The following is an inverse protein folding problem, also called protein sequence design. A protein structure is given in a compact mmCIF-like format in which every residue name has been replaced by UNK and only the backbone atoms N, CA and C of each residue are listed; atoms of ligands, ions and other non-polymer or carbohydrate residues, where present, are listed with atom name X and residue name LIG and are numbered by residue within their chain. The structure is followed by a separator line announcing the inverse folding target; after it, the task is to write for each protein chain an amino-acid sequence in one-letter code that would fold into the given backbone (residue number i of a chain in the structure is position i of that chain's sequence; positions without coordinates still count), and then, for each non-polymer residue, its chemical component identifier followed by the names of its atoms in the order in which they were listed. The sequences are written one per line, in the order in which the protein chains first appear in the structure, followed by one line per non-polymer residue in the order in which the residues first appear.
data_IF_430364738363
#
_entry.id   IF_430364738363
#
_cell.length_a   1.000
_cell.length_b   1.000
_cell.length_c   1.000
_cell.angle_alpha   90.00
_cell.angle_beta   90.00
_cell.angle_gamma   90.00
#
_symmetry.space_group_name_H-M   'P 1'
#
loop_
_entity.id
_entity.type
_entity.pdbx_description
1 polymer ?
#
# COMPACT_ATOMS: atom_id res chain seq x y z
N UNK A 1 58.42 23.76 21.41
CA UNK A 1 56.87 23.77 20.31
C UNK A 1 56.74 22.31 19.73
N UNK A 2 57.37 21.73 19.41
CA UNK A 2 56.76 20.48 18.27
C UNK A 2 55.71 19.82 19.18
N UNK A 3 56.09 19.55 20.40
CA UNK A 3 55.88 18.52 21.29
C UNK A 3 54.34 18.69 21.89
N UNK A 4 53.83 19.90 22.48
CA UNK A 4 52.67 20.42 22.92
C UNK A 4 51.75 20.58 21.03
N UNK A 5 51.50 20.43 19.95
CA UNK A 5 51.27 20.28 19.05
C UNK A 5 50.47 19.08 19.11
N UNK A 6 51.29 17.84 19.11
CA UNK A 6 51.03 16.56 18.62
C UNK A 6 50.26 16.04 20.14
N UNK A 7 50.08 16.28 21.78
CA UNK A 7 49.26 16.26 22.73
C UNK A 7 47.82 16.94 22.51
N UNK A 8 47.74 18.26 21.66
CA UNK A 8 46.72 18.61 21.37
C UNK A 8 45.90 18.11 20.37
N UNK A 9 46.60 17.65 19.41
CA UNK A 9 46.04 16.68 18.08
C UNK A 9 45.23 15.33 18.47
N UNK A 10 45.94 14.62 19.69
CA UNK A 10 45.60 13.17 19.96
C UNK A 10 44.58 13.65 21.34
N UNK A 11 44.03 14.67 21.60
CA UNK A 11 43.11 15.34 22.67
C UNK A 11 41.80 15.52 21.99
N UNK A 12 42.03 16.28 20.22
CA UNK A 12 40.98 16.77 19.61
C UNK A 12 40.49 15.21 18.76
N UNK A 13 41.14 14.32 18.57
CA UNK A 13 41.05 12.92 18.00
C UNK A 13 40.01 12.09 18.95
N UNK A 14 40.70 12.51 20.13
CA UNK A 14 39.81 11.23 21.42
C UNK A 14 38.25 12.08 22.19
N UNK A 15 37.58 12.83 21.18
CA UNK A 15 36.75 13.97 21.45
C UNK A 15 35.37 13.44 20.74
N UNK A 16 35.84 12.77 19.31
CA UNK A 16 35.32 12.47 18.10
C UNK A 16 34.40 11.02 18.49
N UNK A 17 34.99 10.19 18.98
CA UNK A 17 34.68 9.06 19.52
C UNK A 17 33.16 8.70 20.38
N UNK A 18 32.51 9.86 20.35
CA UNK A 18 31.25 9.35 21.35
C UNK A 18 30.68 8.42 21.00
N UNK A 19 30.29 6.79 21.52
CA UNK A 19 29.76 5.58 20.88
C UNK A 19 28.61 6.34 21.15
N UNK A 20 28.05 5.73 19.68
CA UNK A 20 26.85 5.81 19.43
C UNK A 20 26.02 4.97 20.81
N UNK A 21 25.06 5.45 21.77
CA UNK A 21 24.46 4.98 22.68
C UNK A 21 23.35 3.73 22.09
N UNK A 22 23.33 3.04 21.47
CA UNK A 22 22.54 1.88 21.04
C UNK A 22 21.95 1.98 22.48
N UNK A 23 20.18 2.49 22.35
CA UNK A 23 19.64 2.44 23.53
C UNK A 23 19.63 0.75 24.23
N UNK A 24 20.28 0.65 25.24
CA UNK A 24 20.44 -1.14 25.47
C UNK A 24 18.78 -1.37 26.06
N UNK A 25 17.88 -2.21 25.49
CA UNK A 25 17.20 -2.92 25.15
C UNK A 25 16.92 -3.75 26.37
N UNK A 26 16.65 -3.46 27.61
CA UNK A 26 17.16 -4.38 28.77
C UNK A 26 15.41 -4.94 29.60
N UNK A 27 15.15 -5.93 29.74
CA UNK A 27 14.30 -6.26 30.81
C UNK A 27 14.16 -5.86 32.07
N UNK A 28 12.48 -5.36 32.38
CA UNK A 28 12.45 -4.65 33.46
C UNK A 28 13.09 -5.32 34.81
N UNK A 29 13.95 -5.19 35.50
CA UNK A 29 14.84 -5.44 36.63
C UNK A 29 13.69 -5.13 38.05
N UNK A 30 12.92 -4.64 38.20
CA UNK A 30 12.30 -4.36 39.58
C UNK A 30 10.74 -4.36 39.02
N UNK A 31 10.02 -4.17 40.21
CA UNK A 31 8.54 -4.01 40.27
C UNK A 31 8.09 -2.74 40.40
N UNK A 32 8.86 -1.86 40.75
CA UNK A 32 9.25 -0.42 40.58
C UNK A 32 9.01 0.22 38.93
N UNK A 33 9.99 -0.60 37.68
CA UNK A 33 10.06 -0.02 36.45
C UNK A 33 8.84 -1.06 36.04
N UNK A 34 8.05 -1.44 36.48
CA UNK A 34 6.59 -2.09 35.87
C UNK A 34 5.07 -1.31 36.34
N UNK A 35 5.83 -0.45 37.33
CA UNK A 35 4.75 0.85 37.72
C UNK A 35 4.46 1.96 36.98
N UNK A 36 5.89 2.18 36.23
CA UNK A 36 5.06 3.54 35.75
C UNK A 36 4.40 3.75 34.44
N UNK A 37 3.53 4.64 33.98
CA UNK A 37 2.57 5.16 33.32
C UNK A 37 3.32 4.96 32.20
N UNK A 38 2.42 4.88 30.44
CA UNK A 38 1.88 5.24 29.63
C UNK A 38 1.54 6.86 29.56
N UNK A 39 1.08 7.23 30.37
CA UNK A 39 0.35 8.64 30.31
C UNK A 39 1.24 9.83 29.56
N UNK A 40 2.34 9.70 29.86
CA UNK A 40 3.34 11.26 29.19
C UNK A 40 3.50 10.58 27.72
N UNK A 41 3.86 9.38 27.02
CA UNK A 41 3.57 8.93 25.49
C UNK A 41 2.55 9.21 25.26
N UNK A 42 1.53 9.23 26.20
CA UNK A 42 -0.21 9.27 25.58
C UNK A 42 0.12 10.47 24.96
N UNK A 43 0.23 11.17 26.04
CA UNK A 43 -0.44 12.60 25.85
C UNK A 43 0.33 13.94 24.89
N UNK A 44 1.86 13.01 24.95
CA UNK A 44 2.58 13.30 23.42
C UNK A 44 2.06 13.48 22.10
N UNK A 45 1.50 11.93 21.92
CA UNK A 45 1.35 11.43 20.68
C UNK A 45 -0.21 11.53 20.08
N UNK A 46 -1.03 11.67 21.16
CA UNK A 46 -3.02 12.02 21.23
C UNK A 46 -2.97 12.92 20.54
N UNK A 47 -2.37 14.23 20.85
CA UNK A 47 -2.61 15.36 19.71
C UNK A 47 -2.67 15.59 18.09
N UNK A 48 -1.74 14.25 17.81
CA UNK A 48 -1.28 14.01 16.37
C UNK A 48 -2.39 12.78 15.94
N UNK A 49 -3.17 11.99 16.76
CA UNK A 49 -4.00 11.05 16.05
C UNK A 49 -5.82 11.77 15.97
N UNK A 50 -6.01 11.47 14.70
CA UNK A 50 -7.41 12.32 14.57
C UNK A 50 -8.56 10.92 14.10
N UNK A 51 -9.52 11.75 13.90
CA UNK A 51 -10.94 10.82 13.67
C UNK A 51 -10.93 10.88 12.31
N UNK A 52 -10.96 10.49 11.19
CA UNK A 52 -11.79 10.04 9.55
C UNK A 52 -12.84 9.41 9.98
N UNK A 53 -14.03 10.67 9.21
CA UNK A 53 -15.23 10.71 8.95
C UNK A 53 -15.66 10.62 6.94
N UNK A 54 -15.76 9.60 7.13
CA UNK A 54 -15.98 9.24 5.42
C UNK A 54 -17.94 9.17 5.03
N UNK A 55 -18.51 10.18 4.51
CA UNK A 55 -19.11 10.05 3.87
C UNK A 55 -20.22 9.63 2.41
N UNK A 56 -20.67 8.85 2.38
CA UNK A 56 -21.06 8.43 0.95
C UNK A 56 -22.64 8.88 0.86
N UNK A 57 -22.98 9.48 -0.01
CA UNK A 57 -24.47 9.89 -0.70
C UNK A 57 -24.96 8.71 -1.50
N UNK A 58 -25.99 7.71 -1.23
CA UNK A 58 -25.95 6.40 -1.53
C UNK A 58 -27.70 7.12 -2.46
N UNK A 59 -27.52 7.29 -3.50
CA UNK A 59 -28.65 7.65 -4.46
C UNK A 59 -29.25 6.10 -4.53
N UNK A 60 -30.18 5.62 -3.85
CA UNK A 60 -31.42 4.48 -4.32
C UNK A 60 -32.07 5.07 -5.82
N UNK A 61 -31.59 4.66 -6.76
CA UNK A 61 -32.52 4.91 -7.92
C UNK A 61 -33.06 3.61 -7.75
N UNK A 62 -34.55 4.37 -7.73
CA UNK A 62 -35.78 3.46 -7.96
C UNK A 62 -36.79 4.11 -9.23
N UNK A 63 -36.40 3.47 -10.55
CA UNK A 63 -37.00 4.21 -11.31
C UNK A 63 -38.76 4.67 -11.22
N UNK A 64 -39.81 3.88 -10.48
CA UNK A 64 -40.47 4.55 -10.38
C UNK A 64 -40.87 5.56 -9.10
N UNK A 65 -39.96 5.76 -8.28
CA UNK A 65 -39.96 6.47 -7.45
C UNK A 65 -39.24 7.88 -7.56
N UNK A 66 -38.08 8.44 -9.10
CA UNK A 66 -37.98 9.27 -9.54
C UNK A 66 -38.58 9.60 -10.34
N UNK A 67 -39.61 9.36 -10.79
CA UNK A 67 -40.65 9.89 -11.57
C UNK A 67 -41.15 11.29 -10.79
N UNK A 68 -41.49 12.60 -11.16
CA UNK A 68 -42.16 13.45 -10.47
C UNK A 68 -43.53 13.15 -10.36
N UNK A 69 -43.70 13.04 -11.69
CA UNK A 69 -45.22 12.59 -11.60
C UNK A 69 -45.73 12.13 -10.64
N UNK A 70 -45.40 10.73 -10.64
CA UNK A 70 -45.66 9.69 -9.78
C UNK A 70 -45.27 9.45 -8.34
N UNK A 71 -44.56 10.35 -7.83
CA UNK A 71 -44.50 11.00 -6.54
C UNK A 71 -45.53 11.90 -6.38
N UNK A 72 -45.80 13.04 -7.25
CA UNK A 72 -46.84 13.87 -7.18
C UNK A 72 -48.70 13.13 -7.15
N UNK A 73 -48.89 12.08 -7.90
CA UNK A 73 -49.34 11.10 -7.61
C UNK A 73 -50.01 10.54 -6.24
N UNK A 74 -48.93 10.09 -5.80
CA UNK A 74 -48.81 9.05 -4.77
C UNK A 74 -49.03 9.76 -3.38
N UNK A 75 -48.35 10.93 -3.11
CA UNK A 75 -48.03 11.74 -1.64
C UNK A 75 -46.78 11.05 -1.25
N UNK A 76 -45.76 10.43 -2.13
CA UNK A 76 -44.74 10.21 -1.88
C UNK A 76 -43.59 11.05 -1.50
N UNK A 77 -43.53 11.20 0.13
CA UNK A 77 -42.51 12.17 0.06
C UNK A 77 -40.91 11.85 -0.26
N UNK A 78 -40.31 12.70 -0.82
CA UNK A 78 -38.54 12.15 -1.13
C UNK A 78 -38.22 11.95 -0.34
N UNK A 79 -37.27 10.64 -1.06
CA UNK A 79 -36.61 9.74 0.35
C UNK A 79 -35.22 10.73 0.65
N UNK A 80 -35.33 10.52 1.93
CA UNK A 80 -34.21 11.59 2.79
C UNK A 80 -32.58 10.40 1.83
N UNK A 81 -31.88 11.30 1.53
CA UNK A 81 -30.40 10.62 1.11
C UNK A 81 -29.67 9.68 2.06
N UNK A 82 -29.81 8.59 1.81
CA UNK A 82 -29.10 7.71 3.15
C UNK A 82 -28.01 7.94 3.32
N UNK A 83 -27.37 9.17 3.70
CA UNK A 83 -25.46 9.07 3.91
C UNK A 83 -25.02 7.82 4.90
N UNK A 84 -23.94 7.19 4.06
CA UNK A 84 -23.66 6.22 4.71
C UNK A 84 -22.35 6.83 5.48
N UNK A 85 -22.30 6.21 6.25
CA UNK A 85 -20.65 6.78 7.16
C UNK A 85 -19.90 6.03 7.35
N UNK A 86 -18.65 6.05 7.22
CA UNK A 86 -17.50 5.05 7.64
C UNK A 86 -17.05 6.12 8.49
N UNK A 87 -16.66 5.32 9.96
CA UNK A 87 -15.94 6.11 11.01
C UNK A 87 -14.36 5.28 11.06
N UNK A 88 -13.15 6.47 11.17
CA UNK A 88 -11.72 5.45 11.01
C UNK A 88 -10.92 6.71 12.13
N UNK A 89 -9.78 6.03 12.25
CA UNK A 89 -8.56 6.99 12.38
C UNK A 89 -7.59 7.49 11.84
N UNK A 90 -6.65 8.61 11.73
CA UNK A 90 -5.57 9.19 11.11
C UNK A 90 -4.49 9.72 11.75
N UNK A 91 -3.36 9.72 11.06
CA UNK A 91 -1.96 10.11 12.30
C UNK A 91 -1.83 11.51 10.99
N UNK A 92 -1.31 12.09 11.64
CA UNK A 92 -0.80 13.68 11.45
C UNK A 92 0.41 13.59 11.65
N UNK A 93 1.48 13.56 9.56
CA UNK A 93 2.39 12.98 9.60
C UNK A 93 3.44 14.29 8.97
N UNK A 94 2.77 15.69 8.63
CA UNK A 94 3.40 16.35 8.32
C UNK A 94 2.40 18.02 9.01
N UNK A 95 3.76 18.65 9.27
CA UNK A 95 2.40 20.11 10.29
C UNK A 95 1.76 21.10 9.29
N UNK A 96 1.71 20.57 7.79
CA UNK A 96 0.85 21.27 7.00
C UNK A 96 -0.39 20.91 6.87
N UNK A 97 -0.96 19.92 7.70
CA UNK A 97 -1.70 19.06 8.10
C UNK A 97 -1.90 18.08 6.36
N UNK A 98 -1.18 17.05 7.07
CA UNK A 98 -0.81 15.64 5.75
C UNK A 98 -1.46 14.98 6.52
N UNK A 99 -2.45 13.71 6.88
CA UNK A 99 -2.71 12.53 7.79
C UNK A 99 -2.78 11.90 6.82
N UNK A 100 -2.33 10.63 7.26
CA UNK A 100 -2.59 9.42 6.89
C UNK A 100 -3.67 8.44 7.21
N UNK A 101 -4.23 7.60 6.37
CA UNK A 101 -5.42 6.79 7.40
C UNK A 101 -5.84 5.70 6.12
N UNK A 102 -6.41 4.63 6.05
CA UNK A 102 -6.17 3.51 5.82
C UNK A 102 -7.24 3.63 4.11
N UNK A 103 -7.23 3.03 3.22
CA UNK A 103 -7.82 3.31 1.99
C UNK A 103 -9.32 2.30 2.13
N UNK A 104 -9.43 1.91 3.01
CA UNK A 104 -10.55 1.34 2.75
C UNK A 104 -11.53 2.20 4.31
N UNK A 105 -10.69 3.02 5.32
CA UNK A 105 -11.91 4.11 5.59
C UNK A 105 -12.42 5.01 4.98
N UNK A 106 -11.64 5.50 3.37
CA UNK A 106 -12.31 6.37 3.00
C UNK A 106 -12.93 5.87 1.58
N UNK A 107 -13.34 4.39 1.71
CA UNK A 107 -13.42 3.74 0.50
C UNK A 107 -15.11 4.33 -0.39
N UNK A 108 -14.86 5.04 -1.76
CA UNK A 108 -16.37 5.02 -2.24
C UNK A 108 -16.57 6.52 -1.62
N UNK A 109 -16.32 7.07 -0.61
CA UNK A 109 -16.07 8.41 0.12
C UNK A 109 -16.67 9.64 -1.22
N UNK A 110 -17.76 10.27 -0.69
CA UNK A 110 -17.55 11.74 -1.83
C UNK A 110 -17.16 12.94 -0.84
N UNK A 111 -17.38 12.59 0.64
CA UNK A 111 -16.78 13.65 1.39
C UNK A 111 -15.93 13.25 2.69
N UNK A 112 -14.84 13.71 3.33
CA UNK A 112 -13.97 13.28 4.13
C UNK A 112 -13.87 14.45 5.16
N UNK A 113 -14.24 14.49 6.17
CA UNK A 113 -13.69 15.29 7.18
C UNK A 113 -12.57 14.89 8.52
N UNK A 114 -11.92 15.54 8.77
CA UNK A 114 -11.26 15.18 10.29
C UNK A 114 -11.24 15.94 11.18
N UNK A 115 -11.45 14.97 12.64
CA UNK A 115 -11.80 15.96 14.40
C UNK A 115 -10.36 15.50 14.51
N UNK A 116 -9.83 16.83 15.20
CA UNK A 116 -8.91 16.65 15.76
C UNK A 116 -8.93 15.95 17.37
N UNK A 117 -8.04 15.84 18.00
CA UNK A 117 -8.06 15.51 19.44
C UNK A 117 -8.93 16.70 20.19
N UNK A 118 -8.92 18.10 20.17
CA UNK A 118 -9.66 19.56 20.32
C UNK A 118 -11.10 19.72 19.82
N UNK A 119 -11.40 18.82 19.39
CA UNK A 119 -12.80 18.39 18.42
C UNK A 119 -12.78 19.93 17.36
N UNK A 120 -11.83 20.88 16.97
CA UNK A 120 -11.84 21.14 15.74
C UNK A 120 -11.89 19.71 14.48
N UNK A 121 -13.25 20.69 13.74
CA UNK A 121 -12.92 19.93 12.81
C UNK A 121 -12.89 20.60 10.91
N UNK A 122 -12.34 19.47 10.62
CA UNK A 122 -11.47 20.11 8.70
C UNK A 122 -11.97 19.43 7.82
N UNK A 123 -12.69 19.80 6.98
CA UNK A 123 -12.60 18.97 5.55
C UNK A 123 -11.23 18.83 5.09
N UNK A 124 -11.38 17.48 4.95
CA UNK A 124 -10.22 16.75 3.83
C UNK A 124 -10.11 16.54 2.54
N UNK A 125 -9.54 17.02 1.50
CA UNK A 125 -8.98 16.27 0.37
C UNK A 125 -8.26 15.02 0.21
N UNK A 126 -8.85 14.65 -0.68
CA UNK A 126 -8.01 13.05 -0.79
C UNK A 126 -6.77 13.00 -1.58
N UNK A 127 -5.18 13.43 -0.95
CA UNK A 127 -4.21 13.49 -2.03
C UNK A 127 -3.65 12.77 -2.89
N UNK A 128 -3.90 11.46 -1.60
CA UNK A 128 -3.53 10.16 -2.66
C UNK A 128 -4.01 8.69 -2.03
N UNK A 129 -4.41 8.15 -3.09
CA UNK A 129 -4.65 6.86 -2.67
C UNK A 129 -3.80 5.60 -3.19
N UNK A 130 -3.49 4.64 -2.14
CA UNK A 130 -2.14 3.10 -2.54
C UNK A 130 -3.13 2.78 -2.37
N UNK A 131 -3.99 1.45 -2.59
CA UNK A 131 -4.84 0.05 -2.63
C UNK A 131 -4.15 -0.96 -2.57
N UNK A 132 -2.88 -1.01 -2.65
CA UNK A 132 -1.34 -1.66 -3.05
C UNK A 132 -0.71 -1.81 -1.44
N UNK A 133 -0.88 -0.94 -0.72
CA UNK A 133 -0.69 -0.97 1.29
C UNK A 133 -2.01 -0.42 1.93
N UNK A 134 -2.90 0.06 1.61
CA UNK A 134 -4.01 -0.03 2.05
C UNK A 134 -3.69 1.61 2.74
N UNK A 135 -2.92 2.49 2.32
CA UNK A 135 -2.45 3.37 2.74
C UNK A 135 -3.31 4.73 2.11
N UNK A 136 -4.12 5.70 2.85
CA UNK A 136 -4.43 7.16 1.83
C UNK A 136 -3.62 8.13 2.62
N UNK A 137 -3.36 9.18 2.13
CA UNK A 137 -3.05 10.57 2.44
C UNK A 137 -4.24 11.63 2.01
N UNK A 138 -4.52 12.43 3.46
CA UNK A 138 -5.41 13.15 3.54
C UNK A 138 -5.11 14.82 3.57
N UNK A 139 -5.25 15.58 2.98
CA UNK A 139 -4.72 17.44 3.01
C UNK A 139 -5.85 17.79 3.96
N UNK A 140 -5.67 18.55 5.00
CA UNK A 140 -7.03 19.55 5.82
C UNK A 140 -6.98 20.76 4.59
N UNK A 141 -8.27 21.01 4.53
CA UNK A 141 -8.31 22.31 3.38
C UNK A 141 -8.85 23.50 4.72
N UNK A 142 -8.56 24.93 4.23
CA UNK A 142 -8.16 26.32 4.65
C UNK A 142 -7.79 26.34 6.01
N UNK A 143 -6.97 25.61 6.46
CA UNK A 143 -5.77 25.41 7.35
C UNK A 143 -4.54 26.13 6.94
N UNK A 144 -3.92 27.20 8.13
CA UNK A 144 -3.00 27.86 7.67
C UNK A 144 -1.67 27.93 8.80
N UNK A 145 -2.43 26.67 10.03
CA UNK A 145 -1.89 26.49 11.33
C UNK A 145 -0.49 25.54 11.12
N UNK A 146 0.04 25.42 12.50
CA UNK A 146 0.66 23.88 12.13
C UNK A 146 0.35 22.75 13.01
N UNK A 147 0.08 21.66 12.60
CA UNK A 147 -0.14 20.69 12.92
C UNK A 147 0.80 19.88 13.85
N UNK A 148 0.39 19.69 15.36
CA UNK A 148 1.17 18.79 16.35
C UNK A 148 1.47 17.19 15.14
N UNK A 149 2.48 16.73 14.99
CA UNK A 149 3.06 15.43 14.05
C UNK A 149 3.54 14.50 15.12
N UNK A 150 3.81 13.03 14.42
CA UNK A 150 4.18 11.91 14.98
C UNK A 150 5.80 11.50 13.98
N UNK A 151 6.65 11.68 14.45
CA UNK A 151 7.78 11.52 13.87
C UNK A 151 8.36 9.79 13.85
N UNK A 152 8.62 9.18 12.55
CA UNK A 152 9.03 7.82 12.19
C UNK A 152 10.03 7.25 12.75
N UNK A 153 9.41 5.99 13.51
CA UNK A 153 10.86 5.41 14.04
C UNK A 153 11.05 4.30 12.57
N UNK A 154 11.58 3.73 12.41
CA UNK A 154 12.54 2.55 11.58
C UNK A 154 11.78 1.15 12.03
N UNK A 155 10.85 0.48 11.38
CA UNK A 155 10.00 -0.14 11.50
C UNK A 155 11.02 -1.42 10.98
N UNK A 156 11.89 -1.35 10.48
CA UNK A 156 12.73 -2.51 10.47
C UNK A 156 14.18 -2.84 11.51
N UNK A 157 13.88 -1.88 12.95
CA UNK A 157 14.45 -2.14 14.01
C UNK A 157 13.93 -3.05 14.69
N UNK A 158 12.70 -3.05 14.63
CA UNK A 158 11.57 -3.49 15.71
C UNK A 158 11.76 -5.06 15.74
N UNK A 159 12.12 -5.40 16.80
CA UNK A 159 11.74 -6.93 17.46
C UNK A 159 10.54 -7.42 18.23
N UNK A 160 10.35 -9.14 18.18
CA UNK A 160 9.26 -9.42 18.68
C UNK A 160 9.58 -9.25 20.80
N UNK A 161 8.64 -8.98 20.78
CA UNK A 161 8.41 -8.53 22.04
C UNK A 161 8.71 -7.00 22.41
N UNK A 162 8.81 -6.00 21.94
CA UNK A 162 8.66 -5.35 21.94
C UNK A 162 7.58 -4.64 22.58
N UNK A 163 7.67 -3.37 23.18
CA UNK A 163 6.07 -3.02 23.57
C UNK A 163 5.65 -1.51 23.06
N UNK A 164 4.61 -1.87 22.75
CA UNK A 164 3.45 -0.95 21.49
C UNK A 164 2.62 -0.73 22.23
N UNK A 165 1.57 0.68 21.67
CA UNK A 165 0.74 1.17 21.95
C UNK A 165 -0.44 1.50 20.91
N UNK A 166 -1.52 0.67 20.79
CA UNK A 166 -2.34 0.97 19.11
C UNK A 166 -3.37 2.40 20.09
N UNK A 167 -3.23 3.50 19.17
CA UNK A 167 -4.09 4.54 19.53
C UNK A 167 -5.14 5.33 18.58
N UNK A 168 -6.55 5.62 18.12
CA UNK A 168 -7.21 5.44 17.63
C UNK A 168 -8.62 5.95 18.11
N UNK A 169 -9.24 5.95 17.52
CA UNK A 169 -11.11 6.41 17.90
C UNK A 169 -11.72 5.35 17.44
N UNK A 170 -12.11 4.10 18.43
CA UNK A 170 -13.00 3.01 18.14
C UNK A 170 -14.26 3.67 18.66
N UNK A 171 -15.03 3.53 17.15
CA UNK A 171 -16.76 4.05 17.31
C UNK A 171 -17.50 5.37 17.29
N UNK A 172 -15.77 6.20 17.53
CA UNK A 172 -15.89 7.91 17.56
C UNK A 172 -16.61 8.97 18.83
N UNK A 173 -16.08 7.30 19.59
CA UNK A 173 -16.88 7.81 21.57
C UNK A 173 -15.63 8.90 22.08
N UNK A 174 -14.72 8.68 21.30
CA UNK A 174 -13.04 9.41 22.15
C UNK A 174 -12.59 8.47 21.65
N UNK A 175 -10.82 8.98 22.00
CA UNK A 175 -9.37 8.37 21.23
C UNK A 175 -9.20 7.16 22.98
N UNK A 176 -9.01 5.92 22.18
CA UNK A 176 -8.73 5.10 22.93
C UNK A 176 -6.82 4.59 22.84
N UNK A 177 -6.60 4.16 23.94
CA UNK A 177 -5.08 3.66 23.90
C UNK A 177 -5.26 2.24 24.46
N UNK A 178 -4.84 1.31 23.79
CA UNK A 178 -4.93 0.28 24.19
C UNK A 178 -2.89 -0.20 23.97
N UNK A 179 -2.39 -1.08 25.14
CA UNK A 179 -0.92 -1.68 24.74
C UNK A 179 -0.77 -3.02 24.52
N UNK A 180 -0.01 -3.46 24.30
CA UNK A 180 0.25 -5.01 23.59
C UNK A 180 1.87 -5.18 23.54
N UNK A 181 2.36 -5.72 22.84
CA UNK A 181 3.91 -6.47 22.31
C UNK A 181 3.72 -6.42 20.26
N UNK A 182 5.02 -6.52 19.94
CA UNK A 182 5.18 -6.62 18.39
C UNK A 182 5.36 -8.11 18.55
N UNK A 183 4.07 -8.75 18.40
CA UNK A 183 4.00 -10.42 18.50
C UNK A 183 4.50 -11.51 17.38
N UNK A 184 5.21 -10.62 16.42
CA UNK A 184 5.75 -11.30 14.76
C UNK A 184 5.55 -10.24 14.04
N UNK A 185 6.89 -10.27 13.49
CA UNK A 185 7.11 -9.38 12.24
C UNK A 185 7.36 -9.67 10.68
N UNK A 186 6.74 -9.79 9.45
CA UNK A 186 6.77 -9.90 8.29
C UNK A 186 5.44 -10.99 8.01
N UNK A 187 4.84 -10.45 8.77
CA UNK A 187 3.55 -11.37 8.22
C UNK A 187 2.84 -11.04 6.63
N UNK A 188 3.38 -12.19 5.94
CA UNK A 188 3.27 -12.21 4.58
C UNK A 188 2.27 -12.94 4.07
N UNK A 189 1.74 -13.29 4.44
CA UNK A 189 0.41 -14.71 4.40
C UNK A 189 -1.18 -14.34 5.01
N UNK A 190 -1.45 -12.51 4.85
CA UNK A 190 -2.48 -12.25 5.52
C UNK A 190 -3.81 -12.05 4.67
N UNK A 191 -3.29 -11.56 3.01
CA UNK A 191 -4.19 -11.78 2.20
C UNK A 191 -4.71 -10.37 2.42
N UNK A 192 -4.64 -9.24 3.07
CA UNK A 192 -5.02 -7.83 3.00
C UNK A 192 -4.97 -7.23 2.01
N UNK A 193 -4.08 -6.89 1.58
CA UNK A 193 -3.04 -6.39 0.57
C UNK A 193 -2.47 -6.89 -0.07
N UNK A 194 -1.62 -6.31 -1.58
CA UNK A 194 -0.94 -6.94 -1.96
C UNK A 194 0.67 -6.92 -1.43
N UNK A 195 1.03 -6.09 -0.76
CA UNK A 195 2.28 -5.90 -0.30
C UNK A 195 2.26 -6.00 1.08
N UNK A 196 2.26 -7.33 1.68
CA UNK A 196 1.85 -8.31 2.19
C UNK A 196 3.07 -8.23 3.45
N UNK A 197 3.27 -7.43 4.25
CA UNK A 197 4.40 -7.42 5.34
C UNK A 197 4.06 -6.92 6.53
N UNK A 198 3.49 -7.36 7.35
CA UNK A 198 2.43 -6.30 8.23
C UNK A 198 3.36 -6.80 10.04
N UNK A 199 3.25 -5.60 10.42
CA UNK A 199 3.75 -5.75 12.06
C UNK A 199 2.47 -6.55 12.64
N UNK A 200 2.30 -7.61 13.64
CA UNK A 200 1.20 -8.34 14.01
C UNK A 200 1.59 -7.47 15.66
N UNK A 201 0.58 -7.34 16.31
CA UNK A 201 0.48 -6.87 17.66
C UNK A 201 -1.09 -7.64 18.25
N UNK A 202 -0.70 -8.16 19.99
CA UNK A 202 -1.93 -8.09 20.97
C UNK A 202 -2.42 -7.24 21.34
N UNK A 203 -1.71 -5.75 21.01
CA UNK A 203 -2.52 -4.71 21.31
C UNK A 203 -3.94 -4.87 21.29
N UNK A 204 -4.88 -4.50 21.73
CA UNK A 204 -6.35 -4.58 21.18
C UNK A 204 -7.20 -3.62 19.96
N UNK A 205 -6.91 -3.47 18.83
CA UNK A 205 -7.22 -3.39 17.91
C UNK A 205 -8.80 -3.73 17.62
N UNK A 206 -9.96 -2.40 17.31
CA UNK A 206 -10.83 -2.55 17.24
C UNK A 206 -11.93 -2.15 15.80
N UNK A 207 -12.30 -2.17 15.69
CA UNK A 207 -13.37 -0.79 14.42
C UNK A 207 -13.24 0.70 14.71
N UNK A 208 -12.50 1.31 14.30
CA UNK A 208 -12.45 2.75 14.24
C UNK A 208 -10.99 2.95 14.71
N UNK A 209 -10.13 1.99 15.01
CA UNK A 209 -8.40 2.19 15.07
C UNK A 209 -8.10 2.08 14.00
N UNK A 210 -8.74 1.62 12.77
CA UNK A 210 -8.19 1.45 11.65
C UNK A 210 -7.66 3.07 10.95
N UNK A 211 -6.46 2.98 10.64
CA UNK A 211 -5.96 4.23 10.12
C UNK A 211 -5.27 4.83 11.51
N UNK A 212 -5.43 4.72 12.40
CA UNK A 212 -4.26 5.24 13.79
C UNK A 212 -3.31 4.88 14.09
N UNK A 213 -2.61 5.19 14.94
CA UNK A 213 -0.72 4.85 14.95
C UNK A 213 -0.88 3.77 15.97
N UNK A 214 0.09 3.12 15.44
CA UNK A 214 0.86 2.19 16.53
C UNK A 214 2.47 2.72 16.85
N UNK A 215 2.44 3.22 18.02
CA UNK A 215 3.71 3.53 18.54
C UNK A 215 4.91 2.67 19.53
N UNK A 216 5.73 3.54 19.16
CA UNK A 216 6.92 2.86 20.28
C UNK A 216 6.93 3.43 21.53
N UNK A 217 7.98 2.58 22.55
CA UNK A 217 7.48 3.45 24.00
C UNK A 217 8.61 4.79 23.99
N UNK A 218 9.12 5.27 22.77
CA UNK A 218 9.55 6.92 22.28
C UNK A 218 8.56 7.71 22.26
N UNK A 219 7.51 7.11 21.98
CA UNK A 219 6.12 7.85 21.19
C UNK A 219 6.36 8.33 19.57
N UNK A 220 7.38 7.65 19.14
CA UNK A 220 7.32 7.56 17.76
C UNK A 220 6.72 6.17 16.44
N UNK A 221 5.94 6.93 15.82
CA UNK A 221 5.29 6.25 14.94
C UNK A 221 5.97 4.97 14.21
N UNK A 222 5.63 3.50 14.48
CA UNK A 222 6.30 2.54 14.24
C UNK A 222 5.10 1.46 12.95
N UNK A 223 3.59 1.96 13.08
CA UNK A 223 2.89 1.66 11.96
C UNK A 223 1.36 2.30 11.86
N UNK A 224 0.61 1.87 10.69
CA UNK A 224 -0.61 2.40 10.76
C UNK A 224 -1.61 1.39 11.26
N UNK A 225 -2.45 1.13 12.01
CA UNK A 225 -3.00 -0.23 12.64
C UNK A 225 -4.00 -0.04 11.15
N UNK A 226 -4.52 -1.21 11.01
CA UNK A 226 -4.83 -2.08 9.91
C UNK A 226 -6.22 -2.73 9.62
N UNK A 227 -5.85 -4.01 10.39
CA UNK A 227 -6.75 -4.83 10.27
C UNK A 227 -6.87 -5.79 11.49
N UNK A 228 -7.73 -6.89 11.87
CA UNK A 228 -7.57 -8.15 12.82
C UNK A 228 -8.10 -9.15 12.05
N UNK A 229 -7.26 -9.81 13.01
CA UNK A 229 -7.84 -11.81 12.49
C UNK A 229 -9.22 -11.80 13.48
N UNK A 230 -10.48 -11.93 12.72
CA UNK A 230 -11.32 -11.68 13.88
C UNK A 230 -12.31 -12.81 13.06
N UNK A 231 -13.11 -13.58 13.73
CA UNK A 231 -14.19 -14.09 13.21
C UNK A 231 -15.71 -13.18 13.82
N UNK A 232 -15.51 -12.33 14.96
CA UNK A 232 -16.88 -11.59 15.76
C UNK A 232 -16.59 -10.05 15.41
N UNK A 233 -15.81 -9.52 14.91
CA UNK A 233 -15.61 -8.40 14.42
C UNK A 233 -14.69 -7.49 15.07
N UNK A 234 -14.79 -8.24 16.45
CA UNK A 234 -13.84 -7.27 17.64
C UNK A 234 -12.45 -8.19 17.90
N UNK A 235 -11.60 -7.47 18.36
CA UNK A 235 -10.34 -8.17 18.82
C UNK A 235 -10.42 -9.41 19.35
N UNK A 236 -9.21 -10.02 19.01
CA UNK A 236 -8.67 -11.56 19.86
C UNK A 236 -7.31 -11.51 19.85
N UNK A 237 -6.84 -10.67 20.03
CA UNK A 237 -5.70 -10.34 20.48
C UNK A 237 -4.82 -10.61 19.14
N UNK A 238 -4.92 -10.99 18.09
CA UNK A 238 -4.17 -10.69 16.56
C UNK A 238 -4.94 -9.52 16.20
N UNK A 239 -4.03 -8.41 16.09
CA UNK A 239 -3.93 -7.19 15.13
C UNK A 239 -2.84 -6.98 14.45
N UNK A 240 -2.79 -5.82 13.09
CA UNK A 240 -1.95 -6.03 12.25
C UNK A 240 -1.87 -4.54 11.81
N UNK A 241 -0.41 -4.25 11.71
CA UNK A 241 -0.55 -2.78 11.18
C UNK A 241 0.71 -2.83 10.11
N UNK A 242 0.55 -1.65 9.43
CA UNK A 242 1.57 -1.41 7.96
C UNK A 242 3.14 -0.94 8.95
N UNK A 243 3.60 -1.40 8.12
CA UNK A 243 5.19 -0.55 8.91
C UNK A 243 5.49 0.73 8.14
N UNK A 244 5.88 1.61 9.66
CA UNK A 244 6.09 2.96 8.99
C UNK A 244 7.05 3.17 8.00
N UNK A 245 7.95 2.23 7.88
CA UNK A 245 8.80 1.98 6.62
C UNK A 245 7.93 2.61 5.00
N UNK A 246 6.78 1.80 5.11
CA UNK A 246 6.11 2.03 4.32
C UNK A 246 5.28 3.08 3.92
N UNK A 247 4.83 3.38 5.06
CA UNK A 247 3.85 4.88 5.30
C UNK A 247 4.51 6.12 5.08
N UNK A 248 6.10 6.17 5.38
CA UNK A 248 7.00 6.99 5.08
C UNK A 248 6.93 7.24 3.57
N UNK A 249 7.09 5.91 3.01
CA UNK A 249 7.25 6.34 1.18
C UNK A 249 6.15 6.89 0.58
N UNK A 250 4.39 6.44 1.00
CA UNK A 250 3.76 6.96 0.49
C UNK A 250 3.65 8.57 1.00
N UNK A 251 3.79 8.78 2.41
CA UNK A 251 3.53 9.85 2.95
C UNK A 251 4.68 11.06 1.81
N UNK A 252 5.92 10.38 1.34
CA UNK A 252 6.44 11.45 0.99
C UNK A 252 5.61 11.55 -0.58
N UNK A 253 5.31 10.48 -1.00
CA UNK A 253 4.95 10.83 -2.28
C UNK A 253 3.80 11.56 -2.55
N UNK A 254 3.05 11.28 -1.28
CA UNK A 254 1.67 12.59 -1.53
C UNK A 254 2.56 14.30 -1.26
N UNK A 255 3.79 14.36 -0.37
CA UNK A 255 4.15 15.64 -0.18
C UNK A 255 5.16 16.21 -1.29
N UNK A 256 5.60 15.72 -2.47
CA UNK A 256 6.29 16.07 -3.60
C UNK A 256 4.97 16.33 -4.73
N UNK A 257 3.68 16.21 -4.19
CA UNK A 257 2.41 16.46 -5.47
C UNK A 257 2.10 15.11 -6.18
N UNK A 258 2.96 13.92 -6.40
CA UNK A 258 2.39 12.89 -6.87
C UNK A 258 1.14 12.01 -6.22
N UNK A 259 0.62 11.61 -7.78
CA UNK A 259 -1.10 11.42 -7.83
C UNK A 259 -0.53 9.96 -7.10
N UNK A 260 0.52 9.71 -7.49
CA UNK A 260 0.56 8.03 -7.06
C UNK A 260 1.93 7.00 -6.55
N UNK A 261 2.05 6.66 -5.57
CA UNK A 261 3.09 6.15 -5.26
C UNK A 261 4.10 5.57 -6.18
N UNK A 262 5.35 6.43 -6.17
CA UNK A 262 6.36 5.87 -7.01
C UNK A 262 7.14 4.89 -6.21
N UNK A 263 7.40 3.69 -6.94
CA UNK A 263 8.12 2.86 -5.88
C UNK A 263 9.63 2.48 -6.71
N UNK A 264 10.92 1.57 -6.32
CA UNK A 264 11.71 1.02 -7.26
C UNK A 264 10.82 -0.84 -7.94
N UNK A 265 11.19 -0.62 -8.81
CA UNK A 265 11.04 -1.87 -9.88
C UNK A 265 11.37 -3.06 -10.21
N UNK A 266 11.94 -4.18 -9.59
CA UNK A 266 12.92 -5.09 -9.90
C UNK A 266 13.01 -5.35 -11.48
N UNK A 267 12.15 -6.25 -12.46
CA UNK A 267 12.04 -6.26 -13.39
C UNK A 267 12.64 -7.91 -13.16
N UNK A 268 11.73 -8.09 -12.71
CA UNK A 268 12.17 -9.56 -12.25
C UNK A 268 10.57 -10.71 -11.69
N UNK A 269 10.82 -11.70 -11.71
CA UNK A 269 9.45 -12.59 -11.56
C UNK A 269 10.03 -13.34 -10.04
N UNK A 270 9.91 -13.32 -9.08
CA UNK A 270 9.96 -13.99 -7.86
C UNK A 270 8.79 -15.54 -7.79
N UNK A 271 9.00 -16.25 -7.01
CA UNK A 271 8.46 -17.30 -6.63
C UNK A 271 8.64 -18.19 -5.68
N UNK A 272 7.68 -18.49 -4.44
CA UNK A 272 8.23 -18.76 -3.20
C UNK A 272 8.85 -20.00 -3.63
N UNK A 273 9.88 -20.33 -2.10
CA UNK A 273 10.64 -21.75 -2.00
C UNK A 273 9.84 -22.80 -1.59
N UNK A 274 9.36 -23.75 -2.22
CA UNK A 274 8.57 -24.77 -1.69
C UNK A 274 9.54 -25.93 -1.40
N UNK A 275 8.89 -26.50 0.08
CA UNK A 275 9.93 -28.17 0.33
C UNK A 275 10.69 -28.67 -1.28
N UNK A 276 10.04 -28.92 -1.76
CA UNK A 276 10.18 -29.66 -3.16
C UNK A 276 11.79 -28.86 -3.80
N UNK A 277 11.91 -27.67 -3.78
CA UNK A 277 12.45 -26.61 -4.43
C UNK A 277 13.93 -26.35 -3.91
N UNK A 278 13.32 -26.59 -2.31
CA UNK A 278 14.56 -25.94 -1.21
C UNK A 278 15.47 -27.99 -0.97
N UNK A 279 14.43 -29.08 -0.94
CA UNK A 279 15.12 -29.96 -1.42
C UNK A 279 16.11 -29.67 -2.55
N UNK A 280 15.50 -29.67 -3.69
CA UNK A 280 16.33 -29.57 -4.87
C UNK A 280 18.15 -28.26 -5.00
N UNK A 281 17.37 -27.50 -3.99
CA UNK A 281 18.40 -26.60 -4.10
C UNK A 281 19.68 -27.03 -3.01
N UNK A 282 19.44 -27.91 -2.30
CA UNK A 282 19.70 -28.35 -0.99
C UNK A 282 19.93 -27.74 0.18
N UNK A 283 18.89 -26.40 0.83
CA UNK A 283 18.92 -25.68 1.35
C UNK A 283 17.92 -26.66 2.70
N UNK A 284 18.32 -26.06 4.06
CA UNK A 284 18.27 -26.93 5.04
C UNK A 284 16.68 -26.48 5.33
N UNK A 285 15.97 -25.26 5.06
CA UNK A 285 14.88 -24.80 4.99
C UNK A 285 13.98 -23.96 3.77
N UNK A 286 12.98 -24.11 3.42
CA UNK A 286 12.52 -23.25 2.69
C UNK A 286 12.35 -21.81 2.36
N UNK A 287 13.11 -21.10 2.70
CA UNK A 287 13.36 -20.05 2.63
C UNK A 287 13.93 -18.88 1.16
N UNK A 288 13.90 -17.58 1.31
CA UNK A 288 14.41 -17.20 -0.24
C UNK A 288 13.47 -16.56 -0.94
N UNK A 289 13.59 -15.97 -1.76
CA UNK A 289 12.74 -15.25 -3.13
C UNK A 289 13.48 -16.55 -4.48
N UNK A 290 13.10 -17.00 -5.14
CA UNK A 290 13.40 -17.88 -6.54
C UNK A 290 13.21 -17.13 -7.25
N UNK A 291 14.05 -17.12 -8.01
CA UNK A 291 14.29 -15.91 -9.59
C UNK A 291 13.11 -16.42 -10.58
N UNK A 292 12.53 -16.97 -10.92
CA UNK A 292 11.94 -17.87 -11.99
C UNK A 292 12.18 -16.84 -13.39
N UNK A 293 12.00 -15.56 -13.94
CA UNK A 293 11.99 -14.74 -14.73
C UNK A 293 12.60 -13.60 -14.48
N UNK A 294 14.08 -12.90 -15.49
CA UNK A 294 14.01 -11.28 -15.37
C UNK A 294 13.87 -10.57 -17.04
N UNK A 295 13.18 -10.01 -16.30
CA UNK A 295 13.06 -8.92 -17.81
C UNK A 295 14.01 -8.16 -18.48
N UNK A 296 13.89 -8.08 -19.79
CA UNK A 296 15.72 -7.51 -20.45
C UNK A 296 15.50 -6.29 -20.10
N UNK A 297 16.21 -5.95 -20.29
CA UNK A 297 16.20 -3.86 -19.95
C UNK A 297 15.67 -3.74 -18.50
N UNK A 298 15.87 -4.50 -17.92
CA UNK A 298 15.33 -4.17 -15.91
C UNK A 298 16.48 -4.39 -15.55
N UNK A 299 16.40 -3.62 -14.20
CA UNK A 299 17.46 -3.19 -13.47
C UNK A 299 17.78 -4.53 -12.70
N UNK A 300 17.15 -5.49 -12.49
CA UNK A 300 17.37 -7.09 -12.38
C UNK A 300 18.83 -7.64 -13.45
N UNK A 301 18.20 -7.50 -15.03
CA UNK A 301 19.09 -7.77 -15.50
C UNK A 301 20.25 -6.89 -15.86
N UNK A 302 20.27 -5.77 -15.47
CA UNK A 302 21.69 -5.26 -15.37
C UNK A 302 22.40 -5.10 -14.43
N UNK A 303 21.81 -5.62 -13.10
CA UNK A 303 22.54 -6.14 -12.07
C UNK A 303 22.96 -7.20 -12.60
N UNK A 304 22.58 -7.85 -13.14
CA UNK A 304 22.97 -9.49 -13.55
C UNK A 304 22.63 -10.67 -13.26
N UNK A 305 21.38 -10.20 -12.43
CA UNK A 305 20.09 -11.09 -11.83
C UNK A 305 19.97 -12.17 -12.77
N UNK A 306 19.82 -13.81 -12.54
CA UNK A 306 19.15 -14.68 -13.47
C UNK A 306 18.53 -15.73 -12.97
N UNK A 307 17.61 -16.11 -13.99
CA UNK A 307 16.52 -17.16 -13.61
C UNK A 307 17.78 -18.05 -13.20
N UNK A 308 16.55 -18.66 -11.94
CA UNK A 308 17.51 -19.66 -10.90
C UNK A 308 18.24 -19.17 -9.82
N UNK A 309 18.29 -17.91 -9.75
CA UNK A 309 18.67 -17.14 -8.84
C UNK A 309 17.91 -17.70 -7.40
N UNK A 310 18.64 -17.60 -6.03
CA UNK A 310 17.89 -17.62 -5.18
C UNK A 310 18.17 -16.37 -4.35
N UNK A 311 16.95 -15.40 -3.53
CA UNK A 311 17.53 -14.34 -3.66
C UNK A 311 17.49 -14.54 -1.81
N UNK A 312 18.70 -14.35 -1.35
CA UNK A 312 18.54 -15.04 0.74
C UNK A 312 18.79 -13.60 1.60
N UNK A 313 18.80 -12.48 0.85
CA UNK A 313 19.60 -11.16 1.80
C UNK A 313 19.19 -9.83 0.94
N UNK A 314 18.55 -8.70 1.27
CA UNK A 314 18.56 -7.58 0.48
C UNK A 314 19.30 -6.40 1.92
N UNK A 315 20.24 -5.59 1.38
CA UNK A 315 21.22 -4.65 2.60
C UNK A 315 21.43 -5.66 4.15
N UNK A 316 21.91 -7.27 3.90
CA UNK A 316 21.90 -7.67 4.69
C UNK A 316 21.17 -8.16 5.82
N UNK A 317 19.80 -7.41 5.41
CA UNK A 317 18.57 -8.03 5.91
C UNK A 317 17.82 -9.31 5.26
N UNK A 318 17.70 -10.60 6.40
CA UNK A 318 16.93 -11.65 5.42
C UNK A 318 15.94 -11.61 4.86
N UNK A 319 15.69 -12.60 3.41
CA UNK A 319 14.50 -12.60 2.98
C UNK A 319 13.98 -14.01 3.10
N UNK A 320 12.46 -14.34 3.67
CA UNK A 320 12.15 -15.50 4.20
C UNK A 320 11.33 -16.01 2.53
N UNK A 321 10.33 -15.07 2.59
CA UNK A 321 10.15 -15.15 0.95
C UNK A 321 9.94 -13.98 -0.46
N UNK A 322 9.29 -13.98 -1.40
CA UNK A 322 9.01 -13.06 -2.24
C UNK A 322 8.10 -11.75 -1.46
N UNK A 323 7.12 -11.69 -0.63
CA UNK A 323 6.13 -10.82 -0.31
C UNK A 323 7.44 -9.94 0.70
N UNK A 324 8.27 -10.92 1.50
CA UNK A 324 9.35 -9.83 2.62
C UNK A 324 9.95 -8.91 1.66
N UNK A 325 10.61 -9.37 0.25
CA UNK A 325 11.56 -8.76 -0.66
C UNK A 325 11.07 -7.79 -1.20
N UNK A 326 10.00 -8.08 -1.74
CA UNK A 326 9.06 -6.96 -2.47
C UNK A 326 8.93 -5.94 -1.28
N UNK A 327 8.38 -6.11 0.21
CA UNK A 327 8.49 -4.86 0.69
C UNK A 327 9.51 -4.22 1.02
N UNK A 328 10.77 -4.90 1.30
CA UNK A 328 11.85 -4.12 1.35
C UNK A 328 12.81 -3.73 0.32
N UNK A 329 12.63 -4.41 -0.88
CA UNK A 329 12.26 -3.28 -2.38
C UNK A 329 11.96 -1.82 -2.07
N UNK A 330 10.38 -2.13 -2.31
CA UNK A 330 9.93 -1.24 -2.55
C UNK A 330 9.52 0.18 -1.21
N UNK A 331 10.66 -0.33 -0.10
CA UNK A 331 10.17 1.02 1.24
C UNK A 331 11.48 1.76 0.53
N UNK A 332 12.34 1.31 -0.34
CA UNK A 332 13.95 2.46 -0.65
C UNK A 332 13.25 2.87 -1.08
N UNK A 333 14.10 4.59 -0.86
CA UNK A 333 14.45 5.69 -1.60
C UNK A 333 14.16 5.40 -2.92
N UNK A 334 14.25 5.89 -4.39
CA UNK A 334 14.18 5.88 -5.48
C UNK A 334 15.55 6.75 -5.61
N UNK A 335 16.60 6.50 -6.74
CA UNK A 335 17.58 6.89 -7.07
C UNK A 335 19.00 6.64 -7.15
N UNK A 336 19.12 5.43 -6.11
CA UNK A 336 20.16 5.05 -5.27
C UNK A 336 20.28 3.54 -5.90
N UNK A 337 21.22 2.54 -4.85
CA UNK A 337 21.28 1.28 -5.67
C UNK A 337 20.87 0.38 -4.14
N UNK A 338 20.25 -0.83 -4.13
CA UNK A 338 20.03 -1.46 -2.92
C UNK A 338 21.23 -2.96 -3.33
N UNK A 339 22.07 -3.49 -2.46
CA UNK A 339 22.82 -4.28 -2.29
C UNK A 339 22.06 -6.14 -2.28
N UNK A 340 21.68 -7.15 -3.08
CA UNK A 340 20.88 -8.00 -3.10
C UNK A 340 21.91 -9.60 -2.70
N UNK A 341 21.63 -10.32 -2.17
CA UNK A 341 22.54 -11.27 -1.94
C UNK A 341 21.75 -12.41 -2.66
N UNK A 342 22.53 -13.59 -3.35
CA UNK A 342 22.12 -14.32 -3.93
C UNK A 342 22.76 -15.03 -4.41
N UNK A 343 22.30 -16.27 -4.01
CA UNK A 343 22.75 -17.93 -4.26
C UNK A 343 22.41 -18.50 -5.70
N UNK A 344 23.85 -18.68 -6.15
CA UNK A 344 23.65 -19.03 -7.74
C UNK A 344 24.64 -20.64 -8.08
N UNK A 345 24.47 -21.55 -7.82
CA UNK A 345 25.24 -22.80 -7.64
C UNK A 345 25.99 -23.05 -7.32
N UNK A 346 25.49 -23.01 -5.68
CA UNK A 346 25.93 -23.24 -4.25
C UNK A 346 27.42 -21.67 -3.74
N UNK A 347 26.88 -20.70 -4.31
CA UNK A 347 27.90 -19.64 -4.33
C UNK A 347 26.88 -18.02 -3.60
N UNK A 348 27.21 -18.12 -2.85
CA UNK A 348 26.71 -16.15 -3.08
C UNK A 348 27.44 -15.41 -3.30
N UNK A 349 26.55 -14.37 -4.17
CA UNK A 349 26.66 -13.34 -5.29
C UNK A 349 26.37 -12.22 -4.17
N UNK A 350 26.69 -11.41 -4.64
CA UNK A 350 26.40 -9.77 -3.89
C UNK A 350 26.00 -9.26 -5.34
N UNK A 351 24.95 -8.26 -5.38
CA UNK A 351 24.83 -8.02 -7.07
C UNK A 351 24.10 -6.15 -6.54
N UNK A 352 24.63 -5.70 -7.27
CA UNK A 352 24.13 -4.22 -6.85
C UNK A 352 22.94 -4.11 -7.94
N UNK A 353 21.63 -3.79 -7.18
CA UNK A 353 20.31 -3.70 -8.15
C UNK A 353 20.26 -1.58 -7.88
N UNK A 354 19.84 -1.10 -8.85
CA UNK A 354 19.54 0.50 -9.17
C UNK A 354 18.13 0.63 -8.66
N UNK A 355 17.69 1.93 -7.91
CA UNK A 355 16.39 1.65 -7.21
C UNK A 355 15.66 2.68 -8.39
N UNK A 356 15.20 1.87 -9.66
CA UNK A 356 14.32 3.08 -10.59
C UNK A 356 12.72 2.45 -10.44
N UNK A 357 11.94 3.44 -11.56
CA UNK A 357 10.77 3.10 -11.40
C UNK A 357 10.73 2.21 -13.05
N UNK A 358 9.49 1.12 -12.80
CA UNK A 358 9.25 0.94 -13.94
C UNK A 358 9.04 1.98 -15.24
N UNK A 359 9.80 1.44 -16.48
CA UNK A 359 9.23 2.52 -17.48
C UNK A 359 7.55 2.42 -18.26
N UNK A 360 7.32 3.21 -18.20
CA UNK A 360 6.10 3.55 -18.96
C UNK A 360 6.11 4.14 -20.68
N UNK A 361 7.02 3.57 -21.01
CA UNK A 361 7.23 3.22 -22.33
C UNK A 361 5.79 3.21 -23.16
N UNK A 362 5.34 3.56 -24.30
CA UNK A 362 4.30 3.38 -24.76
C UNK A 362 3.21 2.76 -24.13
N UNK A 363 2.74 3.30 -22.98
CA UNK A 363 1.22 3.38 -22.01
C UNK A 363 0.21 3.74 -23.18
N UNK A 364 0.13 4.30 -23.98
CA UNK A 364 -0.71 5.34 -24.52
C UNK A 364 -2.58 4.85 -24.14
N UNK A 365 -2.77 5.50 -22.82
CA UNK A 365 -3.98 5.52 -22.73
C UNK A 365 -4.71 5.61 -23.68
N UNK A 366 -5.81 5.57 -23.70
CA UNK A 366 -7.24 6.19 -24.75
C UNK A 366 -8.27 5.31 -23.98
N UNK A 367 -9.25 6.68 -24.15
CA UNK A 367 -11.25 6.06 -23.79
C UNK A 367 -11.72 5.91 -24.94
N UNK A 368 -12.48 4.71 -25.21
CA UNK A 368 -12.87 4.39 -25.83
C UNK A 368 -14.67 5.12 -25.92
N UNK A 369 -14.60 5.74 -27.10
CA UNK A 369 -16.30 6.44 -26.96
C UNK A 369 -16.70 5.65 -28.58
N UNK A 370 -16.61 4.94 -29.11
CA UNK A 370 -16.89 4.32 -30.13
C UNK A 370 -18.73 3.57 -29.62
N UNK A 371 -19.49 3.31 -30.58
CA UNK A 371 -20.65 2.45 -30.60
C UNK A 371 -20.21 1.17 -30.24
N UNK A 372 -19.73 0.36 -29.51
CA UNK A 372 -19.57 -0.96 -29.27
C UNK A 372 -19.73 -1.12 -27.30
N UNK A 373 -18.97 -2.94 -27.36
CA UNK A 373 -19.60 -2.57 -25.85
C UNK A 373 -18.18 -2.41 -24.98
N UNK A 374 -17.38 -1.87 -25.95
CA UNK A 374 -15.95 -1.49 -24.86
C UNK A 374 -16.37 -0.02 -24.74
N UNK A 375 -17.44 1.02 -24.82
CA UNK A 375 -17.62 2.55 -24.98
C UNK A 375 -17.53 3.06 -23.46
N UNK A 376 -16.98 3.85 -23.16
CA UNK A 376 -16.88 3.85 -21.84
C UNK A 376 -15.56 3.37 -21.07
N UNK A 377 -14.74 2.52 -21.89
CA UNK A 377 -13.78 1.62 -21.02
C UNK A 377 -12.45 2.97 -21.16
N UNK A 378 -11.54 2.84 -20.22
CA UNK A 378 -10.25 3.46 -20.67
C UNK A 378 -9.21 2.22 -20.47
N UNK A 379 -8.66 2.50 -21.55
CA UNK A 379 -7.17 1.15 -21.93
C UNK A 379 -6.31 1.79 -22.09
N UNK A 380 -5.18 0.89 -21.77
CA UNK A 380 -3.39 1.00 -21.93
C UNK A 380 -3.13 -0.05 -22.55
N UNK A 381 -1.72 0.00 -23.13
CA UNK A 381 -1.09 -0.58 -23.88
C UNK A 381 -0.01 -1.24 -22.78
N UNK A 382 0.11 -2.45 -22.52
CA UNK A 382 0.92 -3.29 -21.35
C UNK A 382 2.20 -2.86 -21.25
N UNK A 383 2.99 -1.65 -20.67
CA UNK A 383 4.45 -0.99 -20.46
C UNK A 383 4.40 -1.86 -19.26
N UNK A 384 5.88 -2.00 -18.74
CA UNK A 384 6.26 -2.29 -17.61
C UNK A 384 5.48 -1.79 -16.44
N UNK A 385 5.46 -0.97 -16.32
CA UNK A 385 5.14 -0.13 -15.31
C UNK A 385 3.36 0.14 -15.55
N UNK A 386 2.87 -0.29 -16.39
CA UNK A 386 0.89 -1.06 -16.08
C UNK A 386 1.03 -2.06 -15.53
N UNK A 387 2.22 -2.89 -16.39
CA UNK A 387 2.09 -4.88 -15.52
C UNK A 387 2.33 -5.06 -14.21
N UNK A 388 2.99 -3.85 -13.93
CA UNK A 388 2.94 -3.46 -12.54
C UNK A 388 2.26 -3.02 -11.62
N UNK A 389 1.80 -2.09 -11.98
CA UNK A 389 0.09 -1.04 -11.53
C UNK A 389 -0.84 -2.42 -11.52
N UNK A 390 -0.78 -3.27 -12.76
CA UNK A 390 -1.99 -3.93 -12.74
C UNK A 390 -1.51 -5.50 -12.25
N UNK A 391 -0.68 -5.58 -11.92
CA UNK A 391 -0.08 -7.00 -11.07
C UNK A 391 -0.05 -8.15 -12.73
N UNK A 392 0.19 -7.48 -13.61
CA UNK A 392 -0.16 -8.34 -15.03
C UNK A 392 1.92 -9.02 -15.16
N UNK A 393 1.75 -9.96 -15.70
CA UNK A 393 2.82 -10.50 -16.49
C UNK A 393 3.08 -9.51 -17.50
N UNK A 394 4.35 -8.81 -17.58
CA UNK A 394 5.01 -7.93 -18.55
C UNK A 394 4.97 -9.01 -20.00
N UNK A 395 4.97 -9.85 -20.30
CA UNK A 395 5.13 -10.65 -21.62
C UNK A 395 3.31 -11.09 -21.64
N UNK A 396 2.75 -10.03 -21.33
CA UNK A 396 0.83 -10.81 -21.70
C UNK A 396 0.84 -9.84 -22.62
N UNK A 397 0.35 -10.50 -23.71
CA UNK A 397 -0.23 -10.05 -25.22
C UNK A 397 -1.70 -9.45 -24.85
N UNK A 398 -1.78 -8.02 -25.05
CA UNK A 398 -3.05 -7.52 -25.31
C UNK A 398 -2.77 -6.34 -25.06
N UNK A 399 -4.20 -5.55 -24.58
CA UNK A 399 -4.77 -4.40 -23.95
C UNK A 399 -5.40 -4.60 -22.84
N UNK A 400 -5.14 -3.73 -21.74
CA UNK A 400 -5.67 -3.79 -20.68
C UNK A 400 -6.41 -2.50 -20.10
N UNK A 401 -7.77 -3.31 -19.60
CA UNK A 401 -8.61 -1.66 -19.30
C UNK A 401 -7.94 -1.46 -18.08
N UNK A 402 -7.81 -0.11 -17.73
CA UNK A 402 -7.69 0.59 -16.73
C UNK A 402 -8.57 1.13 -15.79
N UNK A 403 -9.89 1.60 -16.27
CA UNK A 403 -10.70 2.03 -16.20
C UNK A 403 -12.07 1.49 -16.83
N UNK A 404 -13.23 1.72 -15.90
CA UNK A 404 -14.64 1.94 -16.61
C UNK A 404 -15.96 2.42 -16.22
N UNK A 405 -16.08 3.65 -16.50
CA UNK A 405 -17.16 4.53 -16.51
C UNK A 405 -18.49 3.76 -16.12
N UNK A 406 -18.94 4.35 -14.90
CA UNK A 406 -20.23 3.73 -14.32
C UNK A 406 -21.49 3.62 -15.25
N UNK A 407 -22.01 2.95 -15.54
CA UNK A 407 -23.28 2.89 -16.30
C UNK A 407 -23.00 2.94 -17.71
N UNK A 408 -21.71 2.75 -18.06
CA UNK A 408 -20.96 2.37 -19.40
C UNK A 408 -21.87 1.18 -20.36
N UNK A 409 -21.69 1.43 -21.59
CA UNK A 409 -21.61 -0.23 -22.10
C UNK A 409 -20.58 -1.18 -21.68
N UNK A 410 -19.62 -0.37 -21.67
CA UNK A 410 -18.64 -1.74 -20.43
C UNK A 410 -18.96 -2.45 -19.62
N UNK A 411 -19.40 -1.35 -19.12
CA UNK A 411 -19.80 -1.50 -17.47
C UNK A 411 -20.82 -2.92 -17.55
N UNK A 412 -22.17 -2.43 -18.57
CA UNK A 412 -23.63 -3.08 -18.48
C UNK A 412 -23.08 -4.73 -18.95
N UNK A 413 -21.50 -4.85 -20.18
CA UNK A 413 -21.74 -6.04 -20.29
C UNK A 413 -21.01 -6.72 -19.69
N UNK A 414 -20.17 -6.19 -18.12
CA UNK A 414 -19.43 -6.89 -17.29
C UNK A 414 -18.03 -7.02 -17.40
N UNK A 415 -17.33 -6.10 -18.06
CA UNK A 415 -16.08 -5.89 -18.14
C UNK A 415 -15.42 -5.43 -16.57
N UNK A 416 -14.28 -5.69 -16.66
CA UNK A 416 -13.78 -5.04 -15.17
C UNK A 416 -12.20 -4.81 -15.48
N UNK A 417 -11.72 -3.43 -14.50
CA UNK A 417 -10.29 -3.16 -14.24
C UNK A 417 -9.90 -4.40 -14.76
N UNK A 418 -8.65 -4.21 -15.12
CA UNK A 418 -7.33 -5.68 -15.23
C UNK A 418 -8.15 -6.77 -16.80
N UNK A 419 -9.48 -6.36 -17.09
CA UNK A 419 -9.82 -7.13 -18.30
C UNK A 419 -8.59 -6.92 -19.24
N UNK A 420 -7.42 -7.82 -19.75
CA UNK A 420 -6.84 -7.99 -21.17
C UNK A 420 -7.42 -8.26 -22.48
N UNK A 421 -8.23 -7.52 -22.80
CA UNK A 421 -8.47 -7.79 -24.33
C UNK A 421 -7.26 -8.22 -25.63
N UNK A 422 -7.27 -9.86 -25.73
CA UNK A 422 -6.56 -10.32 -26.41
C UNK A 422 -6.77 -10.25 -28.18
N UNK A 423 -8.38 -10.00 -28.62
CA UNK A 423 -8.85 -10.79 -29.81
C UNK A 423 -10.16 -9.91 -30.10
N UNK A 424 -10.47 -9.17 -31.01
CA UNK A 424 -11.82 -8.76 -31.34
C UNK A 424 -12.06 -9.67 -32.93
N UNK A 425 -13.16 -9.99 -32.86
CA UNK A 425 -13.72 -10.57 -34.00
C UNK A 425 -12.91 -11.13 -35.18
N UNK A 426 -11.87 -12.17 -34.11
CA UNK A 426 -10.56 -13.29 -34.94
C UNK A 426 -9.92 -12.19 -34.96
N UNK A 427 -9.88 -10.62 -34.56
CA UNK A 427 -8.35 -9.85 -35.41
C UNK A 427 -7.91 -9.48 -34.08
N UNK A 428 -6.32 -9.89 -33.72
CA UNK A 428 -5.57 -9.76 -32.91
C UNK A 428 -5.24 -8.12 -32.31
N UNK A 429 -5.45 -8.34 -30.64
CA UNK A 429 -5.51 -6.88 -30.72
C UNK A 429 -4.21 -6.89 -29.51
N UNK A 430 -3.13 -5.74 -30.16
CA UNK A 430 -1.77 -6.00 -29.83
C UNK A 430 -1.47 -4.37 -28.78
N UNK A 431 -2.58 -3.69 -29.64
CA UNK A 431 -2.09 -2.16 -28.75
C UNK A 431 -3.63 -1.31 -29.34
N UNK A 432 -3.57 -0.55 -28.02
CA UNK A 432 -4.67 0.73 -27.68
C UNK A 432 -5.53 0.82 -29.19
N UNK A 433 -4.72 1.35 -30.04
CA UNK A 433 -4.97 1.82 -31.20
C UNK A 433 -5.98 0.59 -32.28
N UNK A 434 -5.28 -0.43 -31.71
CA UNK A 434 -6.05 -1.55 -33.12
C UNK A 434 -7.60 -1.92 -31.98
N UNK A 435 -7.80 -1.92 -30.68
CA UNK A 435 -8.96 -1.67 -30.09
C UNK A 435 -9.71 -1.16 -30.31
N UNK A 436 -9.54 0.48 -30.24
CA UNK A 436 -9.70 1.94 -30.93
C UNK A 436 -10.64 1.38 -32.33
N UNK A 437 -9.66 1.62 -33.23
CA UNK A 437 -9.95 1.23 -34.24
C UNK A 437 -11.61 0.29 -34.85
N UNK A 438 -10.93 -1.00 -33.98
CA UNK A 438 -12.06 -2.12 -34.08
C UNK A 438 -13.41 -1.78 -33.14
N UNK A 439 -13.40 -1.10 -32.41
CA UNK A 439 -14.51 -0.55 -31.26
C UNK A 439 -15.14 0.77 -32.18
N UNK A 440 -14.51 1.24 -33.18
CA UNK A 440 -15.48 2.09 -33.83
C UNK A 440 -16.29 1.63 -35.37
N UNK A 441 -16.11 -0.13 -35.83
CA UNK A 441 -16.20 -0.72 -36.97
C UNK A 441 -17.90 -0.97 -36.36
N UNK A 442 -18.90 -1.20 -37.09
CA UNK A 442 -20.47 -1.56 -37.02
C UNK A 442 -20.29 -2.97 -37.11
N UNK A 443 -20.72 -3.54 -35.84
CA UNK A 443 -20.79 -5.25 -36.15
C UNK A 443 -22.11 -5.48 -35.27
N UNK A 444 -22.59 -6.77 -36.00
CA UNK A 444 -23.65 -7.04 -35.75
C UNK A 444 -23.56 -8.08 -34.57
N UNK A 445 -22.46 -8.69 -34.54
CA UNK A 445 -22.24 -9.93 -33.46
C UNK A 445 -20.65 -9.53 -33.30
N UNK A 446 -20.08 -9.18 -31.46
CA UNK A 446 -19.18 -9.15 -31.16
C UNK A 446 -18.38 -10.26 -30.57
N UNK A 447 -17.56 -10.51 -31.15
CA UNK A 447 -16.54 -12.31 -30.54
C UNK A 447 -15.49 -11.33 -29.81
N UNK A 448 -15.38 -11.78 -28.66
CA UNK A 448 -14.29 -11.60 -27.73
C UNK A 448 -13.31 -12.34 -26.80
N UNK A 449 -12.41 -12.09 -27.18
CA UNK A 449 -11.56 -12.94 -26.93
C UNK A 449 -10.34 -11.86 -25.57
N UNK A 450 -10.70 -12.52 -24.17
CA UNK A 450 -10.26 -11.45 -23.11
C UNK A 450 -9.53 -12.81 -22.25
N UNK A 451 -8.07 -11.50 -21.37
CA UNK A 451 -7.72 -12.73 -20.00
C UNK A 451 -8.17 -12.02 -18.68
N UNK A 452 -8.61 -12.81 -17.87
CA UNK A 452 -9.28 -12.26 -16.73
C UNK A 452 -8.54 -13.04 -15.24
N UNK A 453 -8.05 -12.56 -14.67
CA UNK A 453 -7.41 -13.56 -13.39
C UNK A 453 -6.52 -14.56 -14.18
N UNK A 454 -5.65 -14.16 -14.70
CA UNK A 454 -4.48 -15.78 -16.05
C UNK A 454 -5.73 -16.47 -16.50
N UNK A 455 -7.10 -16.66 -16.53
CA UNK A 455 -8.21 -17.25 -17.00
C UNK A 455 -8.14 -16.54 -19.00
N UNK A 456 -8.60 -17.46 -19.51
CA UNK A 456 -8.95 -17.02 -21.20
C UNK A 456 -10.65 -17.08 -21.04
N UNK A 457 -11.46 -16.28 -21.58
CA UNK A 457 -12.74 -15.83 -21.52
C UNK A 457 -12.99 -15.66 -22.87
N UNK A 458 -13.94 -16.49 -23.35
CA UNK A 458 -14.36 -16.06 -24.92
C UNK A 458 -15.87 -15.60 -24.84
N UNK A 459 -16.39 -14.26 -25.00
CA UNK A 459 -17.73 -13.89 -24.97
C UNK A 459 -18.09 -13.14 -26.39
N UNK A 460 -19.32 -13.71 -26.49
CA UNK A 460 -20.18 -13.38 -27.98
C UNK A 460 -21.31 -12.46 -27.15
N UNK A 461 -21.47 -11.20 -28.05
CA UNK A 461 -22.39 -10.14 -27.55
C UNK A 461 -22.99 -10.01 -29.14
N UNK A 462 -24.37 -9.52 -28.65
CA UNK A 462 -24.66 -8.85 -29.99
C UNK A 462 -24.55 -6.97 -30.11
N UNK A 463 -24.72 -6.86 -31.54
CA UNK A 463 -24.43 -5.71 -31.85
C UNK A 463 -25.48 -4.72 -31.54
#
# INVERSE_FOLDING_TARGET
MTLIRFVAALFVFLLVAAPSLAQDRRVPSSAAELRLSYAPIVQRVQPAVVNVYAAKVVQNHNPFLDDPLFRRFFGIPGQPEQMQRSLGSGVMVDPSGLVVTNVHVIEGADQVKVSLSDKREFEAEIVLKDPRSDLAVLRLKDSHEKFPTLDFANSDELMVGDVVLAIGNPFGVGQTVTHGIVSALARTQVGITDYQFFIQTDAAINPGNSGGALVDMTGRLVGINTAIFSRSGGSQGIGFAIPSNMVRVVAASAKSGGKAVRRPWLGAHLQAVTPDIADSLGLKTPSGALVASVLPDSPAAHAGLKASDLIVAIDGQPIDDPNAFDYRFVTHPLGGTSEIDVLRGGKTLKLSVALETAPDTNRNEIKLEGRSPFQGATVANISPAVADEMHLDADTDGVVMTEIADGSAAANVGFQKGDIIQAVNNKRIGKTGDLDKVSREQARLWRITLLRGGQQINVTLGG
#
